data_IF_275748795762
#
_entry.id   IF_275748795762
#
_cell.length_a   1.000
_cell.length_b   1.000
_cell.length_c   1.000
_cell.angle_alpha   90.00
_cell.angle_beta   90.00
_cell.angle_gamma   90.00
#
_symmetry.space_group_name_H-M   'P 1'
#
loop_
_entity.id
_entity.type
_entity.pdbx_description
1 polymer ?
#
# COMPACT_ATOMS: atom_id res chain seq x y z
N UNK A 1 9.38 -15.49 -42.93
CA UNK A 1 8.61 -15.12 -41.91
C UNK A 1 7.84 -13.42 -41.68
N UNK A 2 6.81 -13.36 -41.67
CA UNK A 2 6.00 -12.00 -41.40
C UNK A 2 6.09 -11.84 -39.41
N UNK A 3 7.01 -11.19 -39.04
CA UNK A 3 6.80 -11.22 -37.18
C UNK A 3 6.13 -10.95 -37.39
N UNK A 4 5.26 -9.56 -37.76
CA UNK A 4 3.65 -9.02 -37.24
C UNK A 4 2.57 -10.05 -37.26
N UNK A 5 2.51 -10.96 -38.20
CA UNK A 5 1.54 -11.91 -38.37
C UNK A 5 2.03 -13.35 -37.15
N UNK A 6 3.34 -13.47 -37.09
CA UNK A 6 4.07 -14.32 -35.99
C UNK A 6 3.54 -13.96 -34.79
N UNK A 7 3.56 -12.85 -34.04
CA UNK A 7 2.98 -12.13 -33.06
C UNK A 7 1.94 -12.19 -32.64
N UNK A 8 1.14 -11.73 -33.69
CA UNK A 8 -0.57 -11.97 -33.56
C UNK A 8 -1.30 -13.46 -33.89
N UNK A 9 0.09 -14.24 -34.12
CA UNK A 9 -0.57 -16.00 -33.60
C UNK A 9 -0.88 -16.46 -32.18
N UNK A 10 0.71 -16.16 -32.12
CA UNK A 10 0.74 -16.12 -30.75
C UNK A 10 -0.13 -15.41 -29.87
N UNK A 11 -0.54 -14.44 -30.02
CA UNK A 11 -1.27 -13.22 -28.93
C UNK A 11 -2.55 -14.28 -29.09
N UNK A 12 -3.15 -14.67 -30.05
CA UNK A 12 -4.62 -15.50 -29.76
C UNK A 12 -4.27 -16.88 -29.52
N UNK A 13 -3.61 -17.34 -30.04
CA UNK A 13 -3.43 -18.82 -29.56
C UNK A 13 -2.92 -18.65 -28.05
N UNK A 14 -2.85 -18.11 -27.07
CA UNK A 14 -2.49 -17.91 -25.75
C UNK A 14 -3.48 -17.33 -24.60
N UNK A 15 -4.16 -15.91 -25.52
CA UNK A 15 -5.64 -15.14 -24.51
C UNK A 15 -6.44 -16.47 -24.44
N UNK A 16 -7.04 -16.31 -23.71
CA UNK A 16 -8.60 -16.87 -22.93
C UNK A 16 -9.74 -16.27 -22.83
N UNK A 17 -9.29 -14.96 -22.38
CA UNK A 17 -10.59 -14.06 -22.21
C UNK A 17 -11.43 -13.39 -23.76
N UNK A 18 -12.18 -12.36 -23.63
CA UNK A 18 -12.95 -11.76 -24.31
C UNK A 18 -13.05 -11.34 -25.65
N UNK A 19 -13.31 -11.33 -26.97
CA UNK A 19 -13.00 -10.85 -28.02
C UNK A 19 -12.82 -9.52 -28.29
N UNK A 20 -13.13 -8.56 -27.53
CA UNK A 20 -13.41 -7.04 -27.29
C UNK A 20 -12.04 -6.71 -27.11
N UNK A 21 -11.41 -7.23 -25.53
CA UNK A 21 -10.10 -7.12 -25.17
C UNK A 21 -8.75 -7.79 -26.37
N UNK A 22 -8.97 -8.79 -26.58
CA UNK A 22 -7.61 -8.96 -27.64
C UNK A 22 -8.16 -8.32 -29.03
N UNK A 23 -8.95 -7.61 -29.43
CA UNK A 23 -8.95 -6.65 -30.52
C UNK A 23 -8.48 -5.21 -29.87
N UNK A 24 -8.56 -4.84 -28.95
CA UNK A 24 -8.19 -3.55 -28.75
C UNK A 24 -6.72 -3.57 -28.64
N UNK A 25 -5.86 -4.87 -27.72
CA UNK A 25 -4.40 -5.17 -28.35
C UNK A 25 -3.95 -5.17 -29.84
N UNK A 26 -4.51 -5.60 -30.38
CA UNK A 26 -4.70 -5.85 -31.81
C UNK A 26 -4.56 -4.29 -32.34
N UNK A 27 -5.62 -3.53 -32.53
CA UNK A 27 -5.59 -2.55 -32.96
C UNK A 27 -4.89 -1.14 -32.42
N UNK A 28 -4.26 -1.41 -31.14
CA UNK A 28 -3.40 -1.04 -30.81
C UNK A 28 -2.12 -0.78 -31.16
N UNK A 29 -1.76 -2.62 -31.70
CA UNK A 29 -0.24 -2.83 -31.66
C UNK A 29 -0.23 -3.10 -33.14
N UNK A 30 -1.05 -3.07 -34.25
CA UNK A 30 -1.12 -3.06 -35.68
C UNK A 30 -1.56 -1.84 -35.99
N UNK A 31 -2.24 -0.60 -35.49
CA UNK A 31 -2.89 0.23 -36.45
C UNK A 31 -3.60 -0.10 -37.65
N UNK A 32 -3.41 0.28 -38.63
CA UNK A 32 -4.73 0.78 -39.82
C UNK A 32 -4.41 -1.01 -39.87
N UNK A 33 -3.25 -1.66 -40.07
CA UNK A 33 -2.94 -3.78 -40.46
C UNK A 33 -3.63 -4.30 -39.66
N UNK A 34 -4.70 -3.65 -38.02
CA UNK A 34 -4.74 -4.66 -37.50
C UNK A 34 -5.94 -5.54 -38.31
N UNK A 35 -6.81 -4.81 -38.69
CA UNK A 35 -7.85 -6.00 -39.58
C UNK A 35 -7.47 -7.23 -40.27
N UNK A 36 -6.71 -6.80 -41.21
CA UNK A 36 -5.89 -8.01 -42.08
C UNK A 36 -5.28 -8.52 -41.47
N UNK A 37 -4.45 -8.59 -40.20
CA UNK A 37 -3.69 -9.63 -39.03
C UNK A 37 -4.81 -10.18 -38.39
N UNK A 38 -5.83 -9.59 -38.01
CA UNK A 38 -6.47 -10.19 -37.23
C UNK A 38 -7.52 -11.41 -38.32
N UNK A 39 -7.73 -11.50 -39.72
CA UNK A 39 -7.77 -12.26 -40.33
C UNK A 39 -6.97 -13.05 -40.94
N UNK A 40 -5.58 -12.88 -41.11
CA UNK A 40 -4.40 -13.91 -41.18
C UNK A 40 -4.34 -14.84 -40.34
N UNK A 41 -5.01 -14.29 -38.94
CA UNK A 41 -4.11 -15.13 -37.48
C UNK A 41 -5.30 -16.48 -36.89
N UNK A 42 -6.22 -16.16 -37.51
CA UNK A 42 -7.30 -17.71 -37.04
C UNK A 42 -6.81 -19.15 -37.52
N UNK A 43 -7.71 -19.57 -37.33
CA UNK A 43 -7.01 -21.50 -37.09
C UNK A 43 -5.95 -21.57 -36.18
N UNK A 44 -5.27 -20.56 -34.98
CA UNK A 44 -4.41 -21.26 -34.11
C UNK A 44 -4.39 -22.28 -32.87
N UNK A 45 -3.04 -22.41 -32.81
CA UNK A 45 -3.56 -23.74 -32.17
C UNK A 45 -1.87 -23.72 -31.17
N UNK A 46 -1.62 -24.70 -30.63
CA UNK A 46 0.15 -25.05 -29.29
C UNK A 46 0.73 -24.87 -30.55
N UNK A 47 1.16 -25.33 -31.78
CA UNK A 47 2.24 -25.15 -32.89
C UNK A 47 2.79 -23.53 -33.28
N UNK A 48 1.45 -23.03 -32.81
CA UNK A 48 1.93 -21.29 -32.90
C UNK A 48 2.96 -21.19 -31.96
N UNK A 49 2.76 -21.11 -30.82
CA UNK A 49 3.07 -20.95 -29.38
C UNK A 49 4.52 -21.05 -29.55
N UNK A 50 4.96 -22.55 -30.05
CA UNK A 50 6.08 -23.26 -29.77
C UNK A 50 7.61 -22.57 -31.30
N UNK A 51 6.39 -22.35 -32.19
CA UNK A 51 6.74 -21.31 -33.69
C UNK A 51 7.19 -20.32 -32.83
N UNK A 52 6.66 -19.59 -32.41
CA UNK A 52 7.06 -17.93 -32.08
C UNK A 52 8.22 -18.08 -30.84
N UNK A 53 8.38 -19.35 -29.89
CA UNK A 53 9.38 -19.85 -29.02
C UNK A 53 10.42 -20.00 -30.02
N UNK A 54 10.48 -20.53 -30.92
CA UNK A 54 12.17 -21.03 -31.88
C UNK A 54 12.17 -19.68 -32.70
N UNK A 55 11.15 -18.23 -32.74
CA UNK A 55 11.60 -17.55 -33.31
C UNK A 55 11.67 -16.31 -32.83
N UNK A 56 11.87 -16.62 -31.47
CA UNK A 56 11.88 -15.76 -30.38
C UNK A 56 13.01 -14.34 -30.63
N UNK A 57 13.86 -14.47 -31.24
CA UNK A 57 14.92 -13.57 -31.65
C UNK A 57 14.20 -12.42 -32.65
N UNK A 58 13.22 -13.19 -33.89
CA UNK A 58 12.90 -12.27 -34.81
C UNK A 58 11.24 -11.41 -33.80
N UNK A 59 10.65 -12.06 -33.05
CA UNK A 59 9.83 -10.97 -31.91
C UNK A 59 10.61 -9.91 -30.99
N UNK A 60 11.70 -10.90 -30.94
CA UNK A 60 12.19 -9.37 -30.10
C UNK A 60 12.90 -7.98 -30.85
N UNK A 61 13.40 -8.30 -31.89
CA UNK A 61 13.71 -7.47 -33.13
C UNK A 61 12.18 -6.45 -33.23
N UNK A 62 11.56 -7.61 -33.74
CA UNK A 62 10.15 -6.24 -33.68
C UNK A 62 9.88 -5.57 -32.58
N UNK A 63 9.87 -6.18 -31.24
CA UNK A 63 9.29 -5.66 -30.02
C UNK A 63 10.26 -4.31 -29.91
N UNK A 64 11.50 -4.53 -29.77
CA UNK A 64 12.61 -3.87 -29.64
C UNK A 64 12.59 -2.26 -30.85
N UNK A 65 12.09 -2.71 -32.05
CA UNK A 65 11.74 -2.04 -32.98
C UNK A 65 10.41 -0.55 -33.00
N UNK A 66 9.13 -1.01 -32.06
CA UNK A 66 8.42 -0.69 -31.52
C UNK A 66 8.68 0.34 -30.32
N UNK A 67 9.93 0.25 -29.22
CA UNK A 67 9.92 0.96 -28.30
C UNK A 67 10.15 2.71 -28.64
N UNK A 68 9.66 3.32 -28.43
CA UNK A 68 10.23 4.84 -28.51
C UNK A 68 10.58 5.73 -27.12
N UNK A 69 10.22 4.93 -25.77
CA UNK A 69 10.69 5.30 -24.52
C UNK A 69 11.00 3.96 -23.84
N UNK A 70 12.59 4.15 -24.35
CA UNK A 70 13.33 3.30 -23.59
C UNK A 70 13.23 3.13 -22.00
N UNK A 71 12.97 3.98 -21.66
CA UNK A 71 13.38 4.71 -19.77
C UNK A 71 12.28 3.57 -19.29
N UNK A 72 10.76 4.01 -19.88
CA UNK A 72 9.30 3.49 -19.38
C UNK A 72 9.64 1.67 -19.39
N UNK A 73 10.64 1.41 -21.06
CA UNK A 73 10.36 -0.05 -21.39
C UNK A 73 11.24 -0.40 -19.96
N UNK A 74 12.36 0.03 -19.35
CA UNK A 74 13.47 -0.23 -18.57
C UNK A 74 12.70 -0.62 -17.38
N UNK A 75 11.66 0.27 -16.62
CA UNK A 75 11.17 0.41 -15.14
C UNK A 75 10.40 -0.58 -15.12
N UNK A 76 9.79 -1.19 -16.69
CA UNK A 76 8.57 -2.00 -16.42
C UNK A 76 9.60 -3.98 -16.24
N UNK A 77 10.77 -3.21 -17.25
CA UNK A 77 10.97 -4.67 -17.13
C UNK A 77 12.06 -5.22 -15.80
N UNK A 78 12.74 -3.95 -15.00
CA UNK A 78 13.16 -4.02 -13.73
C UNK A 78 11.95 -4.68 -12.35
N UNK A 79 10.66 -3.60 -12.80
CA UNK A 79 10.23 -3.65 -11.16
C UNK A 79 8.79 -3.97 -11.77
N UNK A 80 8.13 -3.42 -13.13
CA UNK A 80 6.62 -3.78 -13.60
C UNK A 80 6.50 -5.10 -13.87
N UNK A 81 7.18 -5.81 -14.22
CA UNK A 81 7.01 -7.35 -14.11
C UNK A 81 6.23 -8.76 -13.46
N UNK A 82 6.23 -8.12 -12.16
CA UNK A 82 5.83 -8.53 -11.12
C UNK A 82 4.40 -8.85 -11.06
N UNK A 83 3.71 -8.16 -11.65
CA UNK A 83 2.73 -7.17 -11.85
C UNK A 83 1.77 -7.59 -12.58
N UNK A 84 0.79 -8.87 -12.26
CA UNK A 84 -0.20 -9.31 -13.38
C UNK A 84 -1.55 -9.22 -14.31
N UNK A 85 -2.29 -8.58 -12.61
CA UNK A 85 -3.30 -7.65 -13.20
C UNK A 85 -3.40 -6.57 -13.67
N UNK A 86 -4.34 -6.45 -14.59
CA UNK A 86 -4.21 -4.95 -15.89
C UNK A 86 -3.99 -3.65 -14.65
N UNK A 87 -5.14 -3.58 -13.92
CA UNK A 87 -5.01 -2.34 -12.97
C UNK A 87 -4.14 -2.20 -11.95
N UNK A 88 -3.38 -3.53 -11.41
CA UNK A 88 -2.26 -3.29 -10.39
C UNK A 88 -0.75 -2.97 -11.43
N UNK A 89 -0.79 -3.30 -12.61
CA UNK A 89 0.53 -3.13 -13.31
C UNK A 89 0.12 -1.74 -13.80
N UNK A 90 -0.98 -1.01 -13.82
CA UNK A 90 -0.87 0.47 -14.32
C UNK A 90 -0.56 1.80 -13.10
N UNK A 91 -1.34 0.68 -11.85
CA UNK A 91 -1.16 1.76 -10.98
C UNK A 91 0.17 1.34 -10.37
N UNK A 92 1.15 0.54 -10.68
CA UNK A 92 2.68 0.18 -10.61
C UNK A 92 3.20 0.82 -11.44
N UNK A 93 2.67 1.14 -12.35
CA UNK A 93 3.73 2.09 -13.49
C UNK A 93 3.17 3.70 -12.91
N UNK A 94 2.22 4.05 -12.35
CA UNK A 94 2.51 5.27 -11.72
C UNK A 94 3.21 5.54 -10.84
N UNK A 95 3.13 4.48 -9.57
CA UNK A 95 4.21 4.81 -8.79
C UNK A 95 5.48 5.03 -9.30
N UNK A 96 5.71 4.21 -10.26
CA UNK A 96 7.05 4.21 -10.60
C UNK A 96 7.06 6.08 -11.41
N UNK A 97 6.20 7.34 -11.42
CA UNK A 97 6.46 7.90 -11.86
C UNK A 97 6.43 8.17 -14.01
N UNK A 98 5.15 6.88 -14.10
CA UNK A 98 4.74 6.59 -15.80
C UNK A 98 3.32 6.17 -15.66
N UNK A 99 2.31 7.70 -15.62
CA UNK A 99 1.15 7.30 -15.81
C UNK A 99 0.65 7.23 -17.05
N UNK A 100 -0.33 6.16 -17.46
CA UNK A 100 -0.81 5.76 -18.88
C UNK A 100 -0.10 4.86 -19.50
N UNK A 101 1.26 4.02 -18.64
CA UNK A 101 2.33 3.40 -19.47
C UNK A 101 1.81 2.42 -19.94
N UNK A 102 1.03 1.72 -19.44
CA UNK A 102 0.40 0.50 -19.85
C UNK A 102 0.05 0.74 -21.46
N UNK A 103 -0.73 0.97 -21.83
CA UNK A 103 -0.94 1.41 -23.27
C UNK A 103 0.44 1.39 -23.99
N UNK A 104 1.03 1.83 -23.69
CA UNK A 104 2.53 2.11 -24.73
C UNK A 104 2.96 0.57 -24.72
N UNK A 105 3.28 0.02 -22.97
CA UNK A 105 3.68 -1.50 -23.57
C UNK A 105 2.92 -2.69 -24.35
N UNK A 106 1.45 -2.34 -24.12
CA UNK A 106 0.72 -3.09 -24.95
C UNK A 106 1.00 -2.36 -26.57
N UNK A 107 0.99 -1.42 -26.82
CA UNK A 107 1.57 -1.13 -27.89
C UNK A 107 2.65 -1.59 -28.68
N UNK A 108 3.57 -1.81 -27.64
CA UNK A 108 5.06 -2.08 -28.07
C UNK A 108 5.07 -3.76 -28.32
N UNK A 109 4.45 -3.98 -27.58
CA UNK A 109 4.20 -5.94 -27.45
C UNK A 109 5.00 -6.47 -26.34
N UNK A 110 5.41 -4.95 -25.14
CA UNK A 110 6.03 -5.92 -24.02
C UNK A 110 5.51 -6.40 -23.43
N UNK A 111 4.18 -5.98 -23.21
CA UNK A 111 3.20 -6.77 -22.03
C UNK A 111 2.08 -7.25 -23.47
N UNK A 112 1.58 -8.17 -22.95
CA UNK A 112 -0.21 -8.82 -23.61
C UNK A 112 -0.93 -8.87 -22.81
N UNK A 113 -1.97 -8.84 -22.99
CA UNK A 113 -3.53 -9.86 -22.58
C UNK A 113 -3.52 -10.99 -22.45
N UNK A 114 -3.60 -11.81 -21.39
CA UNK A 114 -3.89 -13.21 -21.60
C UNK A 114 -5.24 -13.74 -21.28
N UNK A 115 -5.67 -12.93 -20.73
CA UNK A 115 -7.10 -12.56 -20.25
C UNK A 115 -7.61 -11.31 -20.14
N UNK A 116 -9.10 -10.77 -19.54
CA UNK A 116 -9.26 -9.75 -20.01
C UNK A 116 -9.04 -9.03 -18.66
N UNK A 117 -8.13 -9.43 -17.23
CA UNK A 117 -7.50 -8.64 -16.34
C UNK A 117 -5.83 -8.80 -16.26
N UNK A 118 -5.70 -9.73 -17.05
CA UNK A 118 -4.23 -10.36 -16.79
C UNK A 118 -3.56 -9.56 -18.25
N UNK A 119 -2.62 -8.93 -17.84
CA UNK A 119 -1.88 -8.24 -18.11
C UNK A 119 -0.14 -8.96 -18.27
N UNK A 120 0.70 -9.55 -18.71
CA UNK A 120 2.21 -10.10 -18.55
C UNK A 120 2.78 -9.51 -19.69
N UNK A 121 3.98 -9.86 -19.13
CA UNK A 121 5.12 -10.06 -20.56
C UNK A 121 5.27 -11.44 -21.16
N UNK A 122 5.38 -11.58 -22.89
CA UNK A 122 5.41 -12.78 -23.40
C UNK A 122 6.33 -13.85 -22.78
N UNK A 123 6.71 -14.73 -22.52
CA UNK A 123 7.95 -15.55 -22.26
C UNK A 123 9.33 -15.46 -23.15
N UNK A 124 8.50 -15.73 -24.59
CA UNK A 124 9.63 -15.14 -25.77
C UNK A 124 10.57 -13.62 -25.49
N UNK A 125 10.28 -13.04 -24.97
CA UNK A 125 10.65 -11.75 -23.99
C UNK A 125 11.67 -12.01 -22.85
N UNK A 126 11.79 -12.76 -22.38
CA UNK A 126 12.80 -13.07 -21.21
C UNK A 126 14.19 -12.22 -21.55
N UNK A 127 14.66 -12.61 -22.56
CA UNK A 127 16.43 -12.11 -22.74
C UNK A 127 15.92 -10.71 -22.84
N UNK A 128 15.31 -10.11 -23.58
CA UNK A 128 14.63 -8.76 -23.73
C UNK A 128 14.54 -7.93 -22.09
N UNK A 129 13.77 -8.49 -21.66
CA UNK A 129 13.64 -7.69 -20.15
C UNK A 129 14.59 -7.67 -19.36
N UNK A 130 15.92 -8.76 -19.27
CA UNK A 130 16.90 -8.76 -18.60
C UNK A 130 17.78 -7.75 -18.88
N UNK A 131 17.85 -7.43 -20.16
CA UNK A 131 19.02 -6.64 -21.25
C UNK A 131 18.15 -5.32 -20.73
N UNK A 132 16.95 -4.98 -20.71
CA UNK A 132 16.16 -3.52 -20.64
C UNK A 132 16.25 -3.55 -19.35
N UNK A 133 16.13 -4.16 -17.70
CA UNK A 133 15.79 -4.08 -16.74
C UNK A 133 17.26 -3.96 -16.05
N UNK A 134 18.55 -3.95 -17.07
CA UNK A 134 19.92 -3.25 -16.35
C UNK A 134 19.99 -2.26 -16.77
N UNK A 135 19.15 -1.54 -17.41
CA UNK A 135 19.49 -0.27 -18.40
C UNK A 135 18.51 0.32 -17.16
N UNK A 136 17.90 0.16 -16.07
CA UNK A 136 16.72 0.92 -15.61
C UNK A 136 17.21 1.68 -14.73
N UNK A 137 17.10 3.03 -14.68
CA UNK A 137 17.79 4.17 -13.84
C UNK A 137 16.06 4.62 -13.30
N UNK A 138 16.10 4.21 -12.02
CA UNK A 138 15.20 4.93 -11.06
C UNK A 138 15.70 5.61 -9.82
N UNK A 139 15.06 7.14 -9.83
CA UNK A 139 15.37 6.84 -8.45
C UNK A 139 14.66 6.83 -7.40
N UNK A 140 15.10 5.80 -6.54
CA UNK A 140 14.09 5.36 -5.63
C UNK A 140 13.71 5.95 -4.35
N UNK A 141 12.59 6.68 -4.39
CA UNK A 141 12.21 7.58 -2.64
C UNK A 141 13.02 6.80 -1.72
N UNK A 142 12.77 8.12 -0.58
CA UNK A 142 13.14 7.31 0.70
C UNK A 142 11.37 6.87 0.74
N UNK A 143 10.92 5.86 1.20
CA UNK A 143 9.47 5.92 1.80
C UNK A 143 9.40 6.26 3.20
N UNK A 144 9.90 6.58 3.85
CA UNK A 144 10.04 6.98 5.53
C UNK A 144 9.55 8.61 5.40
N UNK A 145 10.19 9.05 4.30
CA UNK A 145 9.89 10.92 4.05
C UNK A 145 8.79 10.91 2.99
N UNK A 146 8.40 9.85 2.27
CA UNK A 146 7.40 9.61 1.81
C UNK A 146 6.21 9.36 2.65
N UNK A 147 6.14 9.00 3.69
CA UNK A 147 5.24 8.49 4.60
C UNK A 147 4.79 9.87 5.46
N UNK A 148 6.21 10.31 5.77
CA UNK A 148 5.81 11.22 6.96
C UNK A 148 5.53 12.82 6.30
N UNK A 149 5.41 12.82 5.58
CA UNK A 149 4.41 13.95 4.60
C UNK A 149 2.51 13.84 5.06
N UNK A 150 2.33 12.45 5.71
CA UNK A 150 1.17 11.85 6.11
C UNK A 150 0.96 11.67 7.40
N UNK A 151 1.87 11.90 7.95
CA UNK A 151 1.52 11.25 9.14
C UNK A 151 1.04 11.96 10.85
N UNK A 152 0.61 13.43 9.73
CA UNK A 152 -0.52 14.13 11.39
C UNK A 152 -1.93 13.42 10.59
N UNK A 153 -1.84 12.85 9.56
CA UNK A 153 -3.53 12.11 9.23
C UNK A 153 -3.21 10.96 9.73
N UNK A 154 -4.10 10.70 10.91
CA UNK A 154 -3.92 9.77 11.64
C UNK A 154 -5.13 8.50 11.18
N UNK A 155 -5.77 9.36 9.85
CA UNK A 155 -6.93 7.98 9.72
C UNK A 155 -6.24 7.68 8.02
N UNK A 156 -5.77 8.44 7.36
CA UNK A 156 -4.92 7.86 6.21
C UNK A 156 -3.33 6.66 6.97
N UNK A 157 -2.77 7.12 7.95
CA UNK A 157 -1.74 6.15 8.13
C UNK A 157 -2.78 4.74 9.11
N UNK A 158 -3.11 5.11 9.75
CA UNK A 158 -3.99 4.03 10.57
C UNK A 158 -4.84 2.76 9.61
N UNK A 159 -5.16 3.39 8.28
CA UNK A 159 -5.61 2.39 7.04
C UNK A 159 -4.66 2.08 6.35
N UNK A 160 -3.96 2.54 6.25
CA UNK A 160 -2.39 2.29 5.44
C UNK A 160 -1.64 1.21 6.20
N UNK A 161 -1.80 1.00 7.53
CA UNK A 161 -0.91 -0.08 8.13
C UNK A 161 -2.34 -0.52 8.31
N UNK A 162 -3.55 -1.24 8.19
CA UNK A 162 -4.31 -2.10 8.16
C UNK A 162 -3.91 -2.64 6.87
N UNK A 163 -3.84 -1.83 6.15
CA UNK A 163 -3.92 -2.63 4.49
C UNK A 163 -2.51 -3.41 4.63
N UNK A 164 -1.19 -2.98 4.73
CA UNK A 164 -0.09 -3.17 4.74
C UNK A 164 -0.47 -5.00 5.70
N UNK A 165 -0.66 -4.92 6.73
CA UNK A 165 -0.59 -6.07 7.93
C UNK A 165 -2.23 -6.83 7.80
N UNK A 166 -3.17 -6.63 6.76
CA UNK A 166 -4.19 -7.74 6.94
C UNK A 166 -4.89 -7.47 8.08
N UNK A 167 -4.72 -6.42 8.74
CA UNK A 167 -5.61 -6.58 10.45
C UNK A 167 -6.48 -5.45 10.29
N UNK A 168 -7.19 -5.13 9.27
CA UNK A 168 -8.52 -4.17 9.80
C UNK A 168 -9.50 -4.82 10.37
N UNK A 169 -9.90 -3.73 11.38
CA UNK A 169 -11.04 -3.82 12.05
C UNK A 169 -12.06 -2.59 11.50
N UNK A 170 -12.75 -2.70 10.96
CA UNK A 170 -13.84 -2.01 10.34
C UNK A 170 -15.02 -0.99 11.31
N UNK A 171 -14.88 -1.87 12.33
CA UNK A 171 -15.92 -0.94 13.21
C UNK A 171 -14.74 -0.26 14.08
N UNK A 172 -13.54 -0.55 14.69
CA UNK A 172 -12.31 0.07 15.01
C UNK A 172 -12.24 1.42 14.28
N UNK A 173 -12.12 1.13 13.23
CA UNK A 173 -11.70 2.20 12.37
C UNK A 173 -12.60 3.39 12.43
N UNK A 174 -14.23 3.15 11.61
CA UNK A 174 -14.96 3.90 11.83
C UNK A 174 -14.87 4.73 13.35
N UNK A 175 -15.30 4.02 14.59
CA UNK A 175 -15.18 4.85 15.86
C UNK A 175 -14.23 5.70 16.32
N UNK A 176 -13.37 5.81 15.60
CA UNK A 176 -11.84 6.75 15.78
C UNK A 176 -11.86 7.44 14.32
N UNK A 177 -11.65 7.46 13.01
CA UNK A 177 -11.50 7.97 12.41
C UNK A 177 -13.21 7.95 11.18
N UNK A 178 -14.08 7.73 11.52
CA UNK A 178 -15.06 7.50 10.54
C UNK A 178 -15.31 6.54 9.21
N UNK A 179 -15.59 6.25 8.28
CA UNK A 179 -15.74 5.56 7.17
C UNK A 179 -14.21 5.37 6.08
N UNK A 180 -13.86 4.30 6.20
CA UNK A 180 -12.32 4.09 5.13
C UNK A 180 -12.49 4.81 4.19
N UNK A 181 -11.94 5.41 3.50
CA UNK A 181 -11.55 6.16 2.59
C UNK A 181 -11.62 4.91 1.34
N UNK A 182 -12.33 5.38 0.13
CA UNK A 182 -12.42 4.28 -0.91
C UNK A 182 -10.92 4.25 -2.41
N UNK A 183 -10.45 5.42 -1.83
CA UNK A 183 -9.02 5.31 -2.26
C UNK A 183 -7.70 6.66 -1.43
N UNK A 184 -7.12 5.89 -1.75
CA UNK A 184 -5.49 6.79 -0.95
C UNK A 184 -4.53 6.66 -1.72
N UNK A 185 -3.72 7.75 -1.69
CA UNK A 185 -2.66 7.90 -2.51
C UNK A 185 -1.37 8.39 -1.52
N UNK A 186 -0.52 7.23 -0.88
CA UNK A 186 0.72 8.09 -0.24
C UNK A 186 1.63 8.21 -1.09
N UNK A 187 2.05 9.27 -1.28
CA UNK A 187 3.63 10.24 -2.52
C UNK A 187 3.10 9.00 -3.77
N UNK A 188 4.44 8.57 -3.96
CA UNK A 188 5.15 7.03 -4.61
C UNK A 188 5.25 5.55 -3.89
N UNK A 189 4.72 5.79 -2.72
CA UNK A 189 5.00 4.45 -1.59
C UNK A 189 3.63 3.31 -2.06
N UNK A 190 2.47 3.81 -2.44
CA UNK A 190 1.47 2.79 -2.04
C UNK A 190 0.06 4.03 -2.89
N UNK A 191 -0.30 2.99 -3.60
CA UNK A 191 -1.75 3.70 -3.86
C UNK A 191 -3.10 2.38 -3.61
N UNK A 192 -4.13 2.91 -2.91
CA UNK A 192 -5.35 1.92 -2.41
C UNK A 192 -6.34 2.45 -3.63
N UNK A 193 -6.84 1.59 -4.35
CA UNK A 193 -8.49 1.20 -4.77
C UNK A 193 -9.22 0.23 -4.05
N UNK A 194 -10.07 0.74 -3.94
CA UNK A 194 -11.38 -0.10 -3.20
C UNK A 194 -11.19 -1.57 -4.45
N UNK A 195 -11.65 -1.34 -5.55
CA UNK A 195 -12.06 -2.10 -6.56
C UNK A 195 -10.30 -3.26 -6.91
N UNK A 196 -9.45 -2.74 -6.70
CA UNK A 196 -8.23 -3.07 -6.92
C UNK A 196 -7.68 -3.90 -5.87
N UNK A 197 -7.60 -2.89 -5.02
CA UNK A 197 -7.00 -3.12 -3.20
C UNK A 197 -5.06 -2.40 -3.35
N UNK A 198 -4.49 -2.48 -2.65
CA UNK A 198 -3.54 -1.88 -1.97
C UNK A 198 -2.58 -2.65 -2.84
N UNK A 199 -1.91 -1.41 -4.00
CA UNK A 199 -0.33 -1.39 -4.77
C UNK A 199 0.47 -0.43 -3.91
N UNK A 200 1.26 -1.35 -3.77
CA UNK A 200 3.07 -1.03 -3.18
C UNK A 200 3.83 -0.63 -4.24
N UNK A 201 4.56 0.38 -4.25
CA UNK A 201 5.11 0.40 -5.66
C UNK A 201 6.31 -0.43 -5.65
N UNK A 202 6.37 -0.79 -7.12
CA UNK A 202 7.09 -2.16 -7.42
C UNK A 202 8.52 -2.17 -6.85
N UNK A 203 9.41 -0.97 -6.14
CA UNK A 203 10.12 -0.63 -6.13
C UNK A 203 10.84 -1.10 -4.20
N UNK A 204 9.22 -1.37 -4.17
CA UNK A 204 9.34 -1.77 -2.47
C UNK A 204 8.82 -3.19 -2.14
N UNK A 205 8.81 -3.50 -1.36
CA UNK A 205 8.19 -4.53 -0.47
C UNK A 205 7.07 -4.17 0.61
N UNK A 206 6.21 -4.73 0.71
CA UNK A 206 4.91 -4.34 1.51
C UNK A 206 5.90 -4.42 3.07
N UNK A 207 6.49 -5.60 3.63
CA UNK A 207 7.71 -5.12 5.09
C UNK A 207 8.32 -3.45 5.02
N UNK A 208 9.83 -3.73 3.68
CA UNK A 208 10.05 -2.49 4.08
C UNK A 208 9.05 -0.96 3.95
N UNK A 209 8.69 -0.97 3.38
CA UNK A 209 6.77 0.43 3.94
C UNK A 209 6.48 -0.09 4.73
N UNK A 210 6.13 -1.24 5.74
CA UNK A 210 5.70 -1.39 6.53
C UNK A 210 6.74 -0.95 7.87
N UNK A 211 7.76 -1.68 7.98
CA UNK A 211 9.02 -0.80 8.66
C UNK A 211 9.17 0.80 8.05
N UNK A 212 9.29 1.12 7.55
CA UNK A 212 9.31 2.93 7.41
C UNK A 212 8.02 3.34 8.41
N UNK A 213 6.85 2.64 7.85
CA UNK A 213 5.90 3.35 8.67
C UNK A 213 6.28 3.12 10.02
N UNK A 214 6.72 2.29 11.02
CA UNK A 214 6.57 2.12 12.28
C UNK A 214 7.79 2.69 12.28
N UNK A 215 9.09 2.70 11.91
CA UNK A 215 9.90 4.14 12.34
C UNK A 215 9.24 5.50 12.23
N UNK A 216 8.11 5.90 11.45
CA UNK A 216 7.35 7.23 11.26
C UNK A 216 7.17 7.04 12.78
N UNK A 217 6.30 6.29 13.15
CA UNK A 217 5.25 5.97 14.29
C UNK A 217 6.12 6.08 15.26
N UNK A 218 7.02 5.52 15.67
CA UNK A 218 7.57 5.34 16.68
C UNK A 218 8.25 6.51 16.81
N UNK A 219 8.96 7.57 15.87
CA UNK A 219 9.19 8.76 16.42
C UNK A 219 8.02 9.97 16.97
N UNK A 220 6.99 9.66 16.35
CA UNK A 220 5.71 10.49 16.37
C UNK A 220 5.41 9.82 18.31
N UNK A 221 5.91 8.64 18.65
CA UNK A 221 4.97 8.23 19.58
C UNK A 221 6.11 8.38 21.09
N UNK A 222 7.10 8.75 20.31
CA UNK A 222 8.41 9.10 21.36
C UNK A 222 8.24 10.33 22.06
N UNK A 223 7.87 11.47 20.96
CA UNK A 223 7.25 12.45 20.89
C UNK A 223 6.10 13.34 22.17
N UNK A 224 5.26 11.94 21.73
CA UNK A 224 4.01 12.04 22.43
C UNK A 224 4.34 12.12 23.96
N UNK A 225 4.91 10.88 23.75
CA UNK A 225 5.37 10.17 25.19
C UNK A 225 6.23 11.83 25.91
N UNK A 226 7.25 11.96 25.19
CA UNK A 226 7.93 12.73 25.85
C UNK A 226 7.09 14.21 26.64
N UNK A 227 5.82 14.36 25.61
CA UNK A 227 4.77 15.69 25.84
C UNK A 227 3.89 15.59 27.39
N UNK A 228 4.03 14.24 27.43
CA UNK A 228 2.96 13.61 28.72
C UNK A 228 3.50 13.38 29.75
N UNK A 229 4.82 12.97 29.85
CA UNK A 229 5.81 13.30 30.71
C UNK A 229 5.16 12.06 31.69
N UNK A 230 5.54 11.15 31.71
CA UNK A 230 4.47 10.17 32.33
C UNK A 230 5.88 9.57 33.32
N UNK A 231 5.55 9.05 34.34
CA UNK A 231 6.72 8.47 35.41
C UNK A 231 6.73 6.86 34.68
N UNK A 232 8.15 6.37 34.72
CA UNK A 232 7.70 4.87 34.49
C UNK A 232 9.12 4.60 33.63
N UNK A 233 8.69 3.21 32.52
CA UNK A 233 9.54 2.89 31.35
C UNK A 233 8.58 3.00 30.32
N UNK A 234 9.57 3.46 29.11
CA UNK A 234 8.24 3.23 27.57
C UNK A 234 9.32 2.82 26.71
N UNK A 235 8.75 2.05 26.40
CA UNK A 235 9.58 1.13 25.18
C UNK A 235 8.43 1.36 23.56
N UNK A 236 9.20 1.40 22.58
CA UNK A 236 8.06 1.55 21.31
C UNK A 236 8.01 -0.10 21.18
N UNK A 237 6.50 -0.44 21.31
CA UNK A 237 6.60 -2.44 21.34
C UNK A 237 6.63 -2.62 19.02
N UNK A 238 7.35 -2.86 18.33
CA UNK A 238 6.78 -3.57 17.31
C UNK A 238 5.92 -4.68 16.84
N UNK A 239 5.38 -5.09 18.37
CA UNK A 239 3.89 -6.61 18.39
C UNK A 239 2.96 -5.32 18.38
N UNK A 240 2.99 -4.42 19.63
CA UNK A 240 1.85 -3.34 19.52
C UNK A 240 1.58 -2.37 18.39
N UNK A 241 2.62 -1.81 18.20
CA UNK A 241 3.01 -0.93 16.55
C UNK A 241 2.35 0.45 17.89
N UNK A 242 2.99 0.52 18.62
CA UNK A 242 2.42 1.79 19.61
C UNK A 242 3.79 1.65 20.81
N UNK A 243 3.64 3.34 21.18
CA UNK A 243 4.71 3.13 22.18
C UNK A 243 3.95 2.69 23.90
N UNK A 244 4.16 2.07 24.95
CA UNK A 244 3.89 1.36 25.33
C UNK A 244 4.94 2.30 26.82
N UNK A 245 3.86 2.84 27.54
CA UNK A 245 4.48 3.10 28.87
C UNK A 245 3.97 2.41 30.25
N UNK A 246 4.67 1.54 31.04
CA UNK A 246 4.55 1.13 31.53
C UNK A 246 4.34 1.99 33.14
N UNK A 247 3.43 1.91 33.83
CA UNK A 247 3.09 2.73 35.19
C UNK A 247 3.53 2.20 36.06
N UNK A 248 3.96 2.30 37.27
CA UNK A 248 3.34 1.46 39.01
C UNK A 248 3.28 2.89 40.18
N UNK A 249 2.06 3.43 40.37
CA UNK A 249 2.07 4.66 41.04
C UNK A 249 2.24 4.75 42.17
N UNK A 250 1.97 3.22 42.96
CA UNK A 250 1.95 2.99 44.69
C UNK A 250 2.44 1.40 44.57
N UNK A 251 2.39 1.35 43.37
CA UNK A 251 3.00 -0.59 43.86
C UNK A 251 1.60 -1.73 43.69
N UNK A 252 0.43 -0.50 44.04
CA UNK A 252 -0.79 -1.50 44.14
C UNK A 252 -1.20 -1.82 42.68
N UNK A 253 -1.86 -2.52 42.29
CA UNK A 253 -2.48 -3.37 41.02
C UNK A 253 -3.28 -2.52 40.13
N UNK A 254 -3.68 -1.88 41.16
CA UNK A 254 -5.03 -0.73 40.33
C UNK A 254 -4.76 0.25 39.66
N UNK A 255 -3.61 0.89 40.32
CA UNK A 255 -2.70 1.84 39.67
C UNK A 255 -1.66 1.65 38.90
N UNK A 256 -1.32 0.36 38.80
CA UNK A 256 -0.09 -0.16 38.02
C UNK A 256 -1.27 -0.32 36.35
N UNK A 257 -0.51 -0.27 35.61
CA UNK A 257 -0.90 -0.60 33.75
C UNK A 257 -0.24 -0.06 33.28
N UNK A 258 -0.63 -0.03 32.19
CA UNK A 258 0.13 0.75 30.47
C UNK A 258 -1.16 1.73 29.49
N UNK A 259 0.00 2.65 29.73
CA UNK A 259 -0.55 3.83 28.53
C UNK A 259 -0.15 3.30 27.34
N UNK A 260 -1.16 3.21 26.21
CA UNK A 260 -0.59 3.22 24.85
C UNK A 260 -0.61 4.57 24.15
N UNK A 261 0.39 4.53 23.81
CA UNK A 261 0.78 6.11 23.04
C UNK A 261 0.89 5.46 21.52
N UNK A 262 -0.32 5.86 20.87
CA UNK A 262 -0.46 5.68 19.42
C UNK A 262 -0.79 6.99 18.62
N UNK A 263 0.16 7.36 18.00
CA UNK A 263 0.09 8.47 17.02
C UNK A 263 -1.09 8.42 15.90
N UNK A 264 -1.21 7.32 15.85
CA UNK A 264 -2.38 6.73 14.63
C UNK A 264 -2.83 5.29 15.77
N UNK A 265 -3.64 4.56 15.24
CA UNK A 265 -4.82 3.53 15.97
C UNK A 265 -3.85 2.47 15.08
N UNK A 266 -3.14 1.26 16.06
CA UNK A 266 -3.00 -0.37 15.76
C UNK A 266 -4.37 -0.72 15.52
N UNK A 267 -4.30 -1.61 14.72
CA UNK A 267 -5.24 -3.20 14.92
C UNK A 267 -4.79 -4.41 15.38
N UNK A 268 -3.26 -4.06 15.50
CA UNK A 268 -3.16 -5.24 16.55
C UNK A 268 -3.75 -6.42 17.97
N UNK A 269 -4.35 -7.25 16.97
CA UNK A 269 -5.00 -8.41 18.65
C UNK A 269 -3.89 -7.78 19.54
N UNK A 270 -2.95 -7.94 19.79
CA UNK A 270 -2.12 -8.28 20.88
C UNK A 270 -2.69 -6.75 21.80
N UNK A 271 -2.66 -5.11 21.32
CA UNK A 271 -2.68 -3.96 21.68
C UNK A 271 -4.04 -4.41 22.40
N UNK A 272 -5.26 -4.98 21.12
CA UNK A 272 -6.74 -4.84 21.57
C UNK A 272 -6.51 -5.95 23.28
N UNK A 273 -6.49 -7.53 23.05
CA UNK A 273 -6.86 -8.58 23.31
C UNK A 273 -5.89 -8.90 24.60
N UNK A 274 -5.03 -8.45 24.62
CA UNK A 274 -4.12 -9.18 25.93
C UNK A 274 -3.32 -7.82 27.05
N UNK A 275 -3.77 -6.53 26.46
CA UNK A 275 -3.68 -5.55 27.91
C UNK A 275 -4.91 -5.64 28.93
N UNK A 276 -4.60 -5.56 30.08
CA UNK A 276 -5.07 -5.45 30.97
C UNK A 276 -5.19 -3.96 31.85
N UNK A 277 -6.10 -3.23 32.43
CA UNK A 277 -5.57 -1.47 32.82
C UNK A 277 -4.92 -0.89 32.22
N UNK A 278 -5.52 -0.64 31.07
CA UNK A 278 -5.38 -0.06 29.55
C UNK A 278 -5.55 1.41 29.47
N UNK A 279 -5.01 2.68 29.34
CA UNK A 279 -5.31 4.03 29.34
C UNK A 279 -4.37 4.05 27.25
N UNK A 280 -5.30 4.39 26.57
CA UNK A 280 -4.87 4.60 25.12
C UNK A 280 -4.91 6.13 24.96
N UNK A 281 -3.62 6.34 24.02
CA UNK A 281 -3.77 8.41 23.91
C UNK A 281 -3.31 7.57 22.55
N UNK A 282 -4.51 9.13 21.84
CA UNK A 282 -4.21 9.39 19.82
C UNK A 282 -4.26 10.10 20.09
N UNK A 283 -3.39 10.41 19.18
CA UNK A 283 -3.09 12.13 18.43
C UNK A 283 -4.10 12.24 17.33
N UNK A 284 -4.70 13.26 17.63
CA UNK A 284 -6.41 13.58 17.21
C UNK A 284 -6.88 14.70 18.00
N UNK A 285 -8.43 14.81 17.01
CA UNK A 285 -9.28 15.28 17.85
C UNK A 285 -10.57 14.12 18.03
N UNK A 286 -11.46 14.28 19.38
CA UNK A 286 -12.59 12.95 19.55
C UNK A 286 -13.38 13.02 18.16
N UNK A 287 -13.78 12.30 17.54
CA UNK A 287 -14.91 11.85 16.84
C UNK A 287 -16.39 12.19 18.03
N UNK A 288 -17.05 13.32 16.74
CA UNK A 288 -18.11 13.60 17.79
C UNK A 288 -19.25 12.50 18.46
N UNK A 289 -19.45 11.37 18.27
CA UNK A 289 -19.78 10.60 18.46
C UNK A 289 -19.41 9.01 19.40
N UNK A 290 -18.04 9.58 19.78
CA UNK A 290 -17.36 8.59 19.95
C UNK A 290 -17.58 7.50 21.04
N UNK A 291 -18.08 6.24 20.96
CA UNK A 291 -19.13 5.59 22.07
C UNK A 291 -17.96 5.18 23.17
N UNK A 292 -18.36 5.33 24.09
CA UNK A 292 -17.82 4.73 25.56
C UNK A 292 -16.99 3.37 25.06
N UNK A 293 -15.76 3.50 25.57
CA UNK A 293 -15.01 2.32 24.97
C UNK A 293 -14.80 1.21 26.53
N UNK A 294 -14.03 0.20 26.52
CA UNK A 294 -13.67 -0.53 27.72
C UNK A 294 -12.10 -0.05 27.93
N UNK A 295 -11.35 0.53 27.77
CA UNK A 295 -10.44 1.53 27.95
C UNK A 295 -10.79 2.86 27.93
N UNK A 296 -10.09 3.50 28.79
CA UNK A 296 -9.89 4.72 28.92
C UNK A 296 -9.12 5.63 27.44
N UNK A 297 -9.51 6.54 26.73
CA UNK A 297 -9.14 6.93 25.42
C UNK A 297 -8.49 8.42 25.65
N UNK A 298 -7.60 8.68 25.52
CA UNK A 298 -7.12 10.19 25.12
C UNK A 298 -6.62 10.63 23.98
N UNK A 299 -7.52 11.80 23.62
CA UNK A 299 -7.02 12.50 21.99
C UNK A 299 -6.54 13.56 22.56
N UNK A 300 -5.19 13.81 21.96
CA UNK A 300 -4.04 14.80 22.35
C UNK A 300 -4.12 15.64 21.18
N UNK A 301 -4.08 16.73 20.75
CA UNK A 301 -4.10 17.92 20.05
C UNK A 301 -3.87 19.38 20.22
N UNK A 302 -2.17 19.42 19.84
CA UNK A 302 -2.04 20.70 20.05
C UNK A 302 -2.35 21.47 21.30
N UNK A 303 -1.93 20.80 22.56
CA UNK A 303 -1.62 20.94 24.05
C UNK A 303 -3.32 20.67 24.26
N UNK A 304 -4.36 21.04 23.99
CA UNK A 304 -5.75 19.88 24.23
C UNK A 304 -5.52 18.73 24.23
N UNK A 305 -6.36 18.25 25.08
CA UNK A 305 -6.52 16.65 25.91
C UNK A 305 -8.39 16.30 26.13
N UNK A 306 -8.98 15.42 24.93
CA UNK A 306 -9.96 15.23 25.16
C UNK A 306 -9.90 13.77 25.55
N UNK A 307 -10.31 14.06 26.99
CA UNK A 307 -10.18 12.39 28.01
C UNK A 307 -11.88 11.72 27.76
N UNK A 308 -11.73 10.51 27.39
CA UNK A 308 -13.09 9.79 27.59
C UNK A 308 -12.95 8.49 28.41
N UNK A 309 -13.38 8.84 29.42
CA UNK A 309 -13.52 7.55 30.55
C UNK A 309 -14.03 6.42 30.21
N UNK A 310 -13.53 5.04 30.47
CA UNK A 310 -13.66 4.10 30.47
C UNK A 310 -15.33 3.61 30.64
N UNK A 311 -15.76 2.53 30.06
CA UNK A 311 -17.01 2.05 30.77
C UNK A 311 -16.92 1.50 32.38
N UNK A 312 -15.47 0.99 32.70
CA UNK A 312 -15.69 0.84 34.11
C UNK A 312 -14.84 2.02 34.68
N UNK A 313 -15.02 2.35 35.88
CA UNK A 313 -14.14 3.13 36.81
C UNK A 313 -12.73 2.18 36.62
N UNK A 314 -11.57 3.18 36.61
CA UNK A 314 -10.31 2.84 36.55
C UNK A 314 -9.34 4.16 37.38
N UNK A 315 -8.56 3.69 38.52
CA UNK A 315 -7.87 4.48 39.10
C UNK A 315 -7.08 5.17 38.30
N UNK A 316 -5.93 4.45 37.51
CA UNK A 316 -5.04 4.45 36.46
C UNK A 316 -5.61 5.67 35.57
N UNK A 317 -6.89 5.66 35.53
CA UNK A 317 -7.01 6.36 34.07
C UNK A 317 -7.73 8.29 35.15
N UNK A 318 -8.17 8.36 36.26
CA UNK A 318 -8.03 9.48 36.77
C UNK A 318 -6.60 9.48 37.26
N UNK A 319 -5.76 8.82 37.43
CA UNK A 319 -4.15 9.71 37.02
C UNK A 319 -3.79 9.76 36.20
N UNK A 320 -3.81 9.81 35.36
CA UNK A 320 -3.48 9.98 33.60
C UNK A 320 -4.47 11.58 33.52
N UNK A 321 -5.29 11.50 33.82
CA UNK A 321 -6.23 12.86 33.84
C UNK A 321 -5.64 13.94 34.40
N UNK A 322 -5.15 13.44 35.68
CA UNK A 322 -4.47 14.43 36.75
C UNK A 322 -2.64 14.90 36.19
N UNK A 323 -2.21 14.11 36.09
CA UNK A 323 -1.09 14.20 35.24
C UNK A 323 -1.22 15.48 33.83
N UNK A 324 -2.24 15.43 33.38
CA UNK A 324 -2.19 15.89 32.30
C UNK A 324 -2.28 17.37 32.38
N UNK A 325 -3.56 17.63 33.46
CA UNK A 325 -3.77 18.93 34.26
C UNK A 325 -2.09 19.27 34.87
N UNK A 326 -1.41 18.10 35.14
CA UNK A 326 -0.41 18.70 35.90
C UNK A 326 0.66 19.21 34.76
N UNK A 327 0.77 18.70 34.08
CA UNK A 327 1.76 19.01 32.64
C UNK A 327 1.53 20.19 31.99
N UNK A 328 0.66 20.54 32.02
CA UNK A 328 -0.67 21.80 31.73
C UNK A 328 -1.05 22.14 30.00
N UNK A 329 -1.75 20.52 30.16
CA UNK A 329 -2.88 20.50 28.59
C UNK A 329 -4.21 20.72 29.64
N UNK A 330 -4.57 21.42 28.31
CA UNK A 330 -6.23 22.04 28.21
C UNK A 330 -6.76 20.93 28.31
N UNK A 331 -7.25 20.11 29.62
CA UNK A 331 -8.31 19.31 29.68
C UNK A 331 -10.08 18.71 29.82
N UNK A 332 -10.72 18.44 28.76
CA UNK A 332 -12.07 18.10 28.54
C UNK A 332 -12.11 16.65 29.21
N UNK A 333 -13.43 16.30 29.67
CA UNK A 333 -13.56 14.90 30.53
C UNK A 333 -14.93 14.46 29.72
N UNK A 334 -15.19 13.47 29.70
CA UNK A 334 -16.44 13.13 29.49
C UNK A 334 -16.95 11.32 30.02
#
# INVERSE_FOLDING_TARGET
MDPKLLEARYQRAVFRGGEETIRGDFQLRYGEAWEELWRASYDVGEEDVETAEKSSDLLVDLVKSRIDDVGTAALYAAYGRNLALERELELGMELLGRPGALEKLLRWGLVMHFDDDVAAAPPYLAKLLIELGEAASFCKPNPREELEAYSRDGATMAYLEALLTEELDAELHSAFYGDPPRELRIGRVAIYQQDVGLVVSPVYSADEVLDAMLQVKERRADALAKALSLHGEYEFSAEHRCGLHYLSVDGSAEKSGVVAVCPWLSYSRRLWRRMHNTVLVVEGQRPPNFPRFRFGVVFIKGGEAEAVRPASSSKLFDYIVDVLYSVGFSVSEL
#
